data_IF_034068512688
#
_entry.id   IF_034068512688
#
_cell.length_a   1.000
_cell.length_b   1.000
_cell.length_c   1.000
_cell.angle_alpha   90.00
_cell.angle_beta   90.00
_cell.angle_gamma   90.00
#
_symmetry.space_group_name_H-M   'P 1'
#
loop_
_entity.id
_entity.type
_entity.pdbx_description
1 polymer ?
#
# COMPACT_ATOMS: atom_id res chain seq x y z
N UNK A 1 9.88 -0.04 21.02
CA UNK A 1 10.86 -1.53 20.47
C UNK A 1 12.42 -1.09 20.50
N UNK A 2 12.81 -0.12 21.94
CA UNK A 2 14.35 0.20 21.92
C UNK A 2 15.25 -1.06 21.89
N UNK A 3 15.02 -2.10 22.51
CA UNK A 3 15.43 -2.95 23.17
C UNK A 3 15.91 -4.44 22.17
N UNK A 4 15.61 -4.10 20.78
CA UNK A 4 15.54 -4.95 19.37
C UNK A 4 17.10 -4.71 18.79
N UNK A 5 17.66 -6.29 19.43
CA UNK A 5 19.46 -6.01 19.12
C UNK A 5 18.88 -7.30 17.38
N UNK A 6 20.42 -7.42 17.23
CA UNK A 6 20.74 -8.34 16.12
C UNK A 6 20.85 -9.49 16.60
N UNK A 7 21.30 -9.63 17.84
CA UNK A 7 21.04 -11.11 18.08
C UNK A 7 19.50 -11.94 18.48
N UNK A 8 18.60 -10.81 18.80
CA UNK A 8 17.23 -11.25 18.01
C UNK A 8 16.73 -12.06 16.99
N UNK A 9 17.83 -11.28 15.66
CA UNK A 9 17.49 -11.59 14.67
C UNK A 9 17.67 -13.46 14.00
N UNK A 10 16.90 -13.33 13.25
CA UNK A 10 17.36 -15.08 12.60
C UNK A 10 18.71 -14.81 11.72
N UNK A 11 19.76 -15.40 11.65
CA UNK A 11 21.14 -15.50 11.20
C UNK A 11 20.97 -14.73 9.82
N UNK A 12 20.14 -15.70 8.91
CA UNK A 12 20.39 -15.14 7.30
C UNK A 12 18.91 -14.48 7.67
N UNK A 13 19.38 -12.84 6.38
CA UNK A 13 18.61 -11.67 5.92
C UNK A 13 18.21 -12.41 4.47
N UNK A 14 16.69 -12.51 3.92
CA UNK A 14 16.60 -13.30 2.93
C UNK A 14 16.54 -12.18 2.23
N UNK A 15 16.90 -11.80 1.18
CA UNK A 15 16.67 -10.32 0.14
C UNK A 15 16.20 -11.01 -1.16
N UNK A 16 14.81 -10.78 -1.06
CA UNK A 16 13.32 -11.03 -2.05
C UNK A 16 13.71 -10.37 -3.88
N UNK A 17 14.39 -10.39 -4.68
CA UNK A 17 14.20 -10.12 -5.69
C UNK A 17 13.08 -9.96 -6.66
N UNK A 18 12.20 -8.95 -7.37
CA UNK A 18 11.35 -9.38 -8.51
C UNK A 18 12.06 -8.62 -9.95
N UNK A 19 12.61 -9.33 -10.27
CA UNK A 19 13.36 -9.05 -11.26
C UNK A 19 12.27 -8.41 -13.00
N UNK A 20 11.57 -8.58 -12.25
CA UNK A 20 10.41 -7.46 -13.89
C UNK A 20 10.14 -5.94 -12.62
N UNK A 21 10.85 -5.62 -11.60
CA UNK A 21 10.73 -4.48 -11.23
C UNK A 21 11.76 -3.89 -11.51
N UNK A 22 11.54 -2.36 -12.04
CA UNK A 22 12.71 -1.80 -12.65
C UNK A 22 13.77 -1.94 -14.24
N UNK A 23 14.54 -0.88 -14.32
CA UNK A 23 14.58 -1.25 -15.91
C UNK A 23 15.68 -1.95 -15.86
N UNK A 24 16.95 -2.56 -15.06
CA UNK A 24 17.44 -3.77 -14.89
C UNK A 24 18.15 -4.21 -13.98
N UNK A 25 17.29 -4.81 -13.37
CA UNK A 25 17.97 -6.30 -12.63
C UNK A 25 18.86 -6.81 -12.01
N UNK A 26 19.61 -7.09 -13.27
CA UNK A 26 20.39 -7.84 -13.13
C UNK A 26 21.94 -6.96 -12.34
N UNK A 27 22.25 -5.42 -12.90
CA UNK A 27 22.97 -4.40 -12.18
C UNK A 27 22.23 -4.21 -10.51
N UNK A 28 21.13 -4.12 -10.29
CA UNK A 28 20.29 -3.94 -8.98
C UNK A 28 21.07 -5.06 -8.13
N UNK A 29 20.89 -6.42 -8.90
CA UNK A 29 21.32 -7.25 -7.73
C UNK A 29 22.84 -7.01 -7.59
N UNK A 30 23.58 -6.82 -8.52
CA UNK A 30 25.05 -6.67 -8.69
C UNK A 30 25.42 -5.70 -7.32
N UNK A 31 24.56 -4.88 -7.72
CA UNK A 31 24.74 -3.10 -6.41
C UNK A 31 24.67 -3.93 -5.30
N UNK A 32 23.51 -5.00 -5.05
CA UNK A 32 22.96 -4.86 -3.44
C UNK A 32 24.04 -6.26 -3.05
N UNK A 33 25.01 -7.20 -3.98
CA UNK A 33 25.82 -8.13 -3.73
C UNK A 33 26.91 -7.08 -3.40
N UNK A 34 26.97 -6.06 -4.00
CA UNK A 34 28.49 -5.30 -3.66
C UNK A 34 28.24 -4.70 -2.74
N UNK A 35 27.73 -4.08 -1.79
CA UNK A 35 26.85 -3.33 -0.92
C UNK A 35 26.36 -4.51 0.15
N UNK A 36 25.85 -5.27 0.31
CA UNK A 36 25.23 -6.22 1.54
C UNK A 36 26.36 -7.60 1.35
N UNK A 37 27.52 -7.83 0.58
CA UNK A 37 28.61 -9.23 0.27
C UNK A 37 28.36 -9.89 1.13
N UNK A 38 28.44 -9.84 2.79
CA UNK A 38 28.31 -10.77 3.55
C UNK A 38 27.54 -11.84 3.93
N UNK A 39 27.86 -13.32 4.63
CA UNK A 39 27.15 -14.52 4.25
C UNK A 39 26.02 -14.56 5.16
N UNK A 40 25.33 -13.05 5.83
CA UNK A 40 24.09 -13.44 6.06
C UNK A 40 23.33 -13.13 5.05
N UNK A 41 23.40 -12.13 3.87
CA UNK A 41 22.64 -12.25 3.01
C UNK A 41 22.15 -12.81 2.27
N UNK A 42 21.07 -13.67 1.89
CA UNK A 42 20.08 -15.08 1.20
C UNK A 42 19.82 -14.30 -0.15
N UNK A 43 19.86 -14.71 -1.33
CA UNK A 43 19.08 -13.49 -2.68
C UNK A 43 18.29 -14.62 -3.26
N UNK A 44 17.04 -14.07 -3.19
CA UNK A 44 15.80 -14.94 -3.85
C UNK A 44 15.32 -14.65 -5.02
N UNK A 45 14.98 -15.00 -6.05
CA UNK A 45 14.51 -14.28 -7.06
C UNK A 45 13.42 -14.78 -7.46
N UNK A 46 12.21 -13.91 -7.33
CA UNK A 46 10.41 -14.16 -7.88
C UNK A 46 11.06 -14.22 -9.03
N UNK A 47 10.21 -15.66 -9.40
CA UNK A 47 9.39 -16.03 -10.91
C UNK A 47 7.94 -15.53 -11.42
N UNK A 48 6.91 -15.58 -10.57
CA UNK A 48 6.00 -15.28 -10.20
C UNK A 48 5.24 -14.27 -9.36
N UNK A 49 4.18 -13.97 -10.03
CA UNK A 49 3.06 -13.66 -8.22
C UNK A 49 2.48 -14.83 -7.08
N UNK A 50 2.76 -14.05 -6.07
CA UNK A 50 2.80 -14.76 -4.95
C UNK A 50 4.08 -15.33 -4.51
N UNK A 51 5.32 -15.64 -5.40
CA UNK A 51 6.65 -16.48 -5.17
C UNK A 51 6.81 -15.28 -3.51
N UNK A 52 6.88 -14.27 -3.77
CA UNK A 52 7.35 -13.25 -2.57
C UNK A 52 6.33 -13.58 -1.37
N UNK A 53 5.30 -13.52 -1.67
CA UNK A 53 4.64 -14.39 -0.33
C UNK A 53 5.31 -15.51 0.41
N UNK A 54 5.01 -16.40 -0.53
CA UNK A 54 5.71 -17.81 -0.25
C UNK A 54 7.30 -18.37 0.67
N UNK A 55 7.91 -17.32 -0.17
CA UNK A 55 9.39 -17.26 0.53
C UNK A 55 9.54 -16.88 1.45
N UNK A 56 8.66 -15.51 1.86
CA UNK A 56 8.57 -14.49 3.11
C UNK A 56 8.21 -15.60 4.10
N UNK A 57 7.07 -16.42 3.84
CA UNK A 57 6.23 -17.41 4.90
C UNK A 57 7.43 -18.34 5.28
N UNK A 58 8.29 -19.00 4.33
CA UNK A 58 9.11 -19.98 4.53
C UNK A 58 9.99 -19.28 5.90
N UNK A 59 10.69 -18.46 5.17
CA UNK A 59 11.90 -17.86 6.41
C UNK A 59 11.02 -17.28 7.68
N UNK A 60 9.94 -16.80 7.75
CA UNK A 60 9.76 -16.61 8.86
C UNK A 60 9.14 -17.73 9.73
N UNK A 61 8.36 -18.70 8.90
CA UNK A 61 8.81 -20.28 9.89
C UNK A 61 9.96 -20.75 10.13
N UNK A 62 11.07 -20.43 9.90
CA UNK A 62 12.43 -21.23 9.91
C UNK A 62 13.08 -19.88 11.25
N UNK A 63 12.43 -18.72 11.31
CA UNK A 63 12.74 -18.10 11.85
C UNK A 63 11.72 -18.00 13.74
N UNK A 64 10.80 -18.43 13.50
CA UNK A 64 10.08 -18.97 14.45
C UNK A 64 10.39 -19.97 14.80
N UNK A 65 11.05 -20.99 14.21
CA UNK A 65 11.28 -22.67 14.78
C UNK A 65 12.52 -22.34 15.68
N UNK A 66 13.35 -20.88 15.82
CA UNK A 66 14.55 -20.34 16.08
C UNK A 66 14.60 -20.01 17.19
N UNK A 67 13.31 -19.54 17.62
CA UNK A 67 12.88 -18.17 18.27
C UNK A 67 13.34 -17.19 18.18
N UNK A 68 13.97 -16.82 17.13
CA UNK A 68 14.02 -15.52 16.42
C UNK A 68 12.94 -14.83 15.57
N UNK A 69 13.52 -13.53 15.14
CA UNK A 69 12.94 -12.32 14.21
C UNK A 69 13.42 -11.95 12.90
N UNK A 70 12.80 -11.94 11.97
CA UNK A 70 13.05 -12.23 10.50
C UNK A 70 13.20 -10.88 10.35
N UNK A 71 14.49 -10.93 9.75
CA UNK A 71 14.76 -9.06 8.98
C UNK A 71 14.68 -9.56 7.20
N UNK A 72 14.05 -8.98 7.03
CA UNK A 72 13.73 -9.36 5.15
C UNK A 72 13.55 -7.52 4.29
N UNK A 73 14.23 -7.95 3.49
CA UNK A 73 14.78 -7.22 2.17
C UNK A 73 13.45 -7.74 1.09
N UNK A 74 12.83 -6.97 0.93
CA UNK A 74 12.27 -6.62 -0.23
C UNK A 74 12.23 -5.44 -1.21
N UNK A 75 12.84 -5.97 -2.50
CA UNK A 75 13.83 -5.36 -3.97
C UNK A 75 12.52 -5.27 -4.48
N UNK A 76 11.98 -4.18 -4.72
CA UNK A 76 10.61 -4.39 -5.55
C UNK A 76 9.49 -3.40 -5.89
N UNK A 77 8.41 -3.12 -5.78
CA UNK A 77 7.68 -2.15 -5.84
C UNK A 77 6.13 -2.65 -4.67
N UNK A 78 5.19 -1.64 -4.47
CA UNK A 78 4.03 -1.78 -3.76
C UNK A 78 4.10 -3.16 -3.82
N UNK A 79 3.37 -3.45 -4.98
CA UNK A 79 2.69 -5.14 -4.98
C UNK A 79 3.16 -6.15 -4.39
N UNK A 80 4.76 -6.17 -4.04
CA UNK A 80 5.76 -7.03 -3.95
C UNK A 80 5.77 -6.77 -2.23
N UNK A 81 5.59 -5.57 -2.06
CA UNK A 81 5.44 -5.24 -0.71
C UNK A 81 4.38 -5.63 0.23
N UNK A 82 2.86 -5.43 -0.48
CA UNK A 82 1.80 -6.66 -0.27
C UNK A 82 1.79 -7.78 0.26
N UNK A 83 2.59 -8.75 -0.84
CA UNK A 83 2.90 -9.83 -1.11
C UNK A 83 3.53 -10.52 0.17
N UNK A 84 4.62 -9.19 0.68
CA UNK A 84 5.04 -9.44 1.77
C UNK A 84 4.45 -9.77 3.16
N UNK A 85 3.60 -8.95 3.20
CA UNK A 85 2.54 -8.58 4.50
C UNK A 85 1.41 -9.02 4.46
N UNK A 86 1.62 -10.15 3.71
CA UNK A 86 0.39 -11.50 3.78
C UNK A 86 0.79 -12.43 3.32
N UNK A 87 2.12 -12.32 3.80
CA UNK A 87 2.93 -13.69 4.11
C UNK A 87 2.75 -14.88 5.02
N UNK A 88 2.28 -14.15 6.33
CA UNK A 88 1.84 -14.76 7.88
C UNK A 88 0.49 -13.99 8.18
N UNK A 89 0.01 -14.87 9.51
CA UNK A 89 -0.70 -14.59 10.27
C UNK A 89 -0.73 -13.59 10.68
N UNK A 90 0.82 -14.10 11.97
CA UNK A 90 1.36 -12.84 12.87
C UNK A 90 2.90 -12.16 12.41
N UNK A 91 3.17 -10.96 11.54
CA UNK A 91 3.91 -10.30 11.29
C UNK A 91 4.74 -9.40 12.12
N UNK A 92 4.71 -9.74 13.35
CA UNK A 92 4.98 -8.53 14.81
C UNK A 92 6.67 -9.17 15.16
N UNK A 93 6.60 -10.62 14.59
CA UNK A 93 8.10 -10.81 14.29
C UNK A 93 9.17 -10.57 12.88
N UNK A 94 8.37 -10.11 12.06
CA UNK A 94 9.01 -9.84 11.10
C UNK A 94 9.59 -8.49 11.30
N UNK A 95 11.06 -7.73 10.75
CA UNK A 95 11.35 -6.00 10.50
C UNK A 95 11.45 -6.55 8.74
N UNK A 96 10.07 -5.42 8.50
CA UNK A 96 10.58 -5.38 6.90
C UNK A 96 11.50 -4.30 6.26
N UNK A 97 12.46 -4.63 5.42
CA UNK A 97 12.88 -3.58 5.27
C UNK A 97 12.63 -3.28 3.03
N UNK A 98 11.63 -2.40 2.67
CA UNK A 98 11.15 -1.89 1.08
C UNK A 98 12.63 -1.25 0.48
N UNK A 99 13.26 -2.17 -0.09
CA UNK A 99 13.96 -1.83 -1.05
C UNK A 99 13.68 -1.12 -2.56
N UNK A 100 13.74 -0.27 -2.86
CA UNK A 100 13.05 0.57 -3.94
C UNK A 100 13.77 0.02 -5.29
N UNK A 101 12.43 -0.44 -6.34
CA UNK A 101 13.44 -0.86 -7.25
C UNK A 101 11.78 -0.50 -8.38
N UNK A 102 10.90 -0.64 -8.27
CA UNK A 102 9.73 -0.22 -9.04
C UNK A 102 9.55 1.57 -9.49
N UNK A 103 8.69 1.00 -10.21
CA UNK A 103 7.93 2.88 -10.60
C UNK A 103 7.16 3.57 -9.94
N UNK A 104 6.64 2.97 -8.80
CA UNK A 104 6.26 3.88 -7.61
C UNK A 104 6.79 2.76 -6.47
N UNK A 105 7.19 3.31 -5.23
CA UNK A 105 7.63 3.14 -4.09
C UNK A 105 7.26 3.76 -2.72
N UNK A 106 5.88 3.52 -2.83
CA UNK A 106 5.43 5.03 -2.15
C UNK A 106 5.05 3.98 -0.50
N UNK A 107 5.29 2.95 -0.35
CA UNK A 107 5.40 1.90 1.03
C UNK A 107 6.31 2.92 1.33
N UNK A 108 7.95 2.71 0.86
CA UNK A 108 9.45 3.16 0.62
C UNK A 108 9.69 4.50 0.97
N UNK A 109 8.56 5.53 0.35
CA UNK A 109 8.47 7.13 0.36
C UNK A 109 7.97 6.91 1.85
N UNK A 110 7.28 6.72 1.92
CA UNK A 110 6.46 6.70 3.48
C UNK A 110 7.61 6.46 4.97
N UNK A 111 8.46 5.62 4.62
CA UNK A 111 8.98 5.15 5.40
C UNK A 111 10.95 5.67 5.18
N UNK A 112 10.95 6.71 4.54
CA UNK A 112 12.25 7.41 4.11
C UNK A 112 12.93 6.45 3.52
N UNK A 113 13.36 5.05 3.02
CA UNK A 113 13.99 4.43 2.36
C UNK A 113 13.98 4.54 0.92
N UNK A 114 13.63 5.84 0.55
CA UNK A 114 13.94 5.98 -1.17
C UNK A 114 15.23 5.71 -1.53
N UNK A 115 16.34 5.81 -0.73
CA UNK A 115 17.78 5.97 -1.34
C UNK A 115 18.38 4.44 -0.65
N UNK A 116 18.14 3.38 -1.74
CA UNK A 116 18.84 2.24 -1.52
C UNK A 116 20.35 2.10 -0.68
N UNK A 117 21.18 3.17 -1.73
CA UNK A 117 22.75 3.21 -1.28
C UNK A 117 22.47 3.64 0.23
N UNK A 118 21.70 4.05 0.73
CA UNK A 118 21.65 5.26 2.35
C UNK A 118 20.97 3.87 3.49
N UNK A 119 19.91 3.11 2.86
CA UNK A 119 19.60 1.55 3.14
C UNK A 119 20.32 0.40 3.55
N UNK A 120 21.46 0.11 2.80
CA UNK A 120 22.17 -0.81 2.67
C UNK A 120 23.72 -0.69 3.53
N UNK A 121 24.34 1.15 3.45
CA UNK A 121 25.21 1.35 4.23
C UNK A 121 24.51 1.35 6.03
N UNK A 122 23.48 1.76 6.10
CA UNK A 122 22.84 1.75 7.15
C UNK A 122 22.78 0.41 7.91
N UNK A 123 22.40 -0.69 7.19
CA UNK A 123 22.25 -2.01 7.20
C UNK A 123 23.77 -2.55 7.64
N UNK A 124 24.52 -2.22 7.37
CA UNK A 124 25.88 -2.79 7.42
C UNK A 124 26.35 -1.80 8.38
N UNK A 125 26.55 -0.75 9.17
CA UNK A 125 26.41 -0.24 10.30
C UNK A 125 25.97 -0.84 11.40
N UNK A 126 24.33 -1.67 11.46
CA UNK A 126 24.13 -1.93 12.18
C UNK A 126 24.76 -3.63 12.36
N UNK A 127 25.19 -4.24 11.62
CA UNK A 127 25.67 -5.40 11.37
C UNK A 127 26.95 -5.29 11.86
N UNK A 128 27.40 -4.48 11.78
CA UNK A 128 28.99 -3.71 12.22
C UNK A 128 29.16 -3.73 13.86
N UNK A 129 27.85 -3.37 14.43
CA UNK A 129 27.47 -2.98 15.76
C UNK A 129 27.98 -1.49 15.80
N UNK A 130 27.79 -0.65 14.71
CA UNK A 130 27.97 0.79 14.95
C UNK A 130 26.76 1.80 15.47
N UNK A 131 25.90 0.73 14.82
CA UNK A 131 24.53 1.58 15.30
C UNK A 131 24.16 0.34 15.78
N UNK A 132 22.82 0.66 16.40
CA UNK A 132 21.43 0.14 17.36
C UNK A 132 20.64 0.19 16.05
N UNK A 133 20.29 -1.58 16.01
CA UNK A 133 18.52 -1.49 15.80
C UNK A 133 17.35 -1.08 16.17
N UNK A 134 17.52 -1.46 17.13
CA UNK A 134 16.36 -0.61 17.77
C UNK A 134 16.09 0.62 17.67
N UNK A 135 16.94 1.70 17.34
CA UNK A 135 17.36 3.11 16.93
C UNK A 135 16.26 3.18 16.01
N UNK A 136 16.26 2.27 14.64
CA UNK A 136 15.60 2.56 13.39
C UNK A 136 14.51 1.46 12.96
N UNK A 137 14.17 0.70 14.17
CA UNK A 137 12.89 0.21 13.84
C UNK A 137 11.38 0.85 14.24
N UNK A 138 10.33 0.82 13.83
CA UNK A 138 9.26 1.27 14.23
C UNK A 138 8.15 0.10 13.67
N UNK A 139 7.23 0.15 14.37
CA UNK A 139 5.93 -0.53 14.18
C UNK A 139 4.89 -0.06 13.15
N UNK A 140 4.32 -0.72 12.22
CA UNK A 140 3.96 -0.19 11.05
C UNK A 140 2.38 -0.94 11.01
N UNK A 141 1.13 -0.04 11.53
CA UNK A 141 -0.34 -0.28 11.41
C UNK A 141 -0.51 -0.75 10.03
N UNK A 142 -1.40 -2.24 9.93
CA UNK A 142 -1.74 -2.58 8.43
C UNK A 142 -3.32 -2.56 8.60
N UNK A 143 -4.02 -2.16 7.23
CA UNK A 143 -5.53 -2.50 7.62
C UNK A 143 -5.46 -3.98 7.01
N UNK A 144 -6.42 -4.51 7.73
CA UNK A 144 -7.05 -5.82 7.45
C UNK A 144 -8.20 -5.09 6.66
N UNK A 145 -8.43 -6.20 5.26
CA UNK A 145 -9.42 -6.34 4.69
C UNK A 145 -10.59 -7.87 4.73
N UNK A 146 -11.79 -7.70 5.33
CA UNK A 146 -12.51 -8.79 5.50
C UNK A 146 -13.35 -8.63 4.35
N UNK A 147 -13.77 -9.49 3.37
CA UNK A 147 -14.83 -9.31 2.44
C UNK A 147 -15.31 -10.79 1.52
N UNK A 148 -16.34 -10.99 0.90
CA UNK A 148 -17.16 -12.42 0.12
C UNK A 148 -16.76 -13.19 1.48
N UNK A 149 -17.56 -12.79 2.22
CA UNK A 149 -18.08 -13.57 3.36
C UNK A 149 -16.58 -14.46 4.00
N UNK A 150 -15.50 -14.10 4.56
CA UNK A 150 -14.65 -14.56 4.71
C UNK A 150 -13.13 -14.62 4.31
N UNK A 151 -13.02 -14.14 2.66
CA UNK A 151 -11.51 -13.88 2.55
C UNK A 151 -10.99 -12.54 3.24
N UNK A 152 -9.39 -12.82 3.28
CA UNK A 152 -9.15 -11.43 3.89
C UNK A 152 -7.68 -11.11 3.20
N UNK A 153 -7.79 -9.87 2.64
CA UNK A 153 -6.12 -9.52 2.51
C UNK A 153 -5.58 -8.29 3.41
N UNK A 154 -4.51 -7.75 3.38
CA UNK A 154 -3.85 -6.79 3.86
C UNK A 154 -3.45 -6.02 3.14
N UNK A 155 -3.68 -4.48 3.75
CA UNK A 155 -3.10 -3.15 2.71
C UNK A 155 -1.66 -2.79 4.20
N UNK A 156 -0.65 -2.86 3.51
CA UNK A 156 0.39 -1.57 3.82
C UNK A 156 0.36 -0.25 4.06
N UNK A 157 -0.23 0.13 2.53
CA UNK A 157 -0.73 1.41 2.20
C UNK A 157 -1.92 2.52 2.45
N UNK A 158 -2.58 1.15 1.24
CA UNK A 158 -3.63 1.76 0.68
C UNK A 158 -4.98 0.90 -0.01
N UNK A 159 -6.21 0.93 1.03
CA UNK A 159 -7.16 0.55 0.31
C UNK A 159 -8.33 1.54 -0.77
N UNK A 160 -8.78 1.14 -1.31
CA UNK A 160 -10.10 1.82 -2.28
C UNK A 160 -10.99 1.14 -2.88
N UNK A 161 -12.21 1.37 -2.66
CA UNK A 161 -13.18 1.10 -3.60
C UNK A 161 -13.90 1.97 -4.21
N UNK A 162 -14.79 1.53 -5.50
CA UNK A 162 -15.64 2.30 -6.48
C UNK A 162 -14.38 2.25 -7.94
N UNK A 163 -14.74 3.75 -8.29
CA UNK A 163 -13.97 3.70 -9.86
C UNK A 163 -12.05 3.29 -9.09
N UNK A 164 -11.57 3.89 -8.50
CA UNK A 164 -9.98 3.11 -8.43
C UNK A 164 -9.85 1.36 -7.81
N UNK A 165 -10.56 0.98 -8.19
CA UNK A 165 -10.59 -1.01 -7.58
C UNK A 165 -10.55 -1.29 -9.74
N UNK A 166 -11.65 -0.04 -10.20
CA UNK A 166 -12.19 -0.65 -11.69
C UNK A 166 -10.65 -0.26 -12.34
N UNK A 167 -10.44 1.23 -12.21
CA UNK A 167 -9.13 1.86 -12.61
C UNK A 167 -7.61 0.54 -12.19
N UNK A 168 -7.45 0.23 -11.25
CA UNK A 168 -6.34 -0.94 -10.86
C UNK A 168 -6.77 -1.93 -11.58
N UNK A 169 -7.82 -2.87 -11.75
CA UNK A 169 -7.86 -4.08 -13.04
C UNK A 169 -7.38 -3.44 -14.62
N UNK A 170 -8.11 -2.53 -14.96
CA UNK A 170 -8.22 -1.89 -16.20
C UNK A 170 -6.28 -1.57 -16.27
N UNK A 171 -5.52 -1.26 -15.37
CA UNK A 171 -4.20 -0.60 -16.11
C UNK A 171 -3.41 -1.88 -15.83
N UNK A 172 -3.86 -2.64 -14.51
CA UNK A 172 -2.90 -4.25 -14.76
C UNK A 172 -3.17 -5.10 -15.82
N UNK A 173 -4.32 -5.22 -16.23
CA UNK A 173 -4.65 -6.10 -17.47
C UNK A 173 -3.66 -5.41 -18.88
N UNK A 174 -3.53 -3.80 -18.64
CA UNK A 174 -3.07 -3.15 -19.82
C UNK A 174 -1.24 -3.94 -19.72
N UNK A 175 -0.64 -3.55 -18.50
CA UNK A 175 0.22 -3.91 -18.36
C UNK A 175 0.67 -4.96 -18.73
N UNK A 176 0.00 -6.27 -18.24
CA UNK A 176 0.13 -8.23 -18.88
C UNK A 176 0.29 -7.86 -19.85
N UNK A 177 -0.48 -7.18 -20.95
CA UNK A 177 -0.83 -6.88 -22.17
C UNK A 177 0.33 -6.07 -22.75
N UNK A 178 1.74 -5.80 -22.28
CA UNK A 178 3.02 -5.29 -23.02
C UNK A 178 2.75 -3.38 -22.89
N UNK A 179 1.83 -3.69 -22.05
CA UNK A 179 2.01 -1.92 -21.53
C UNK A 179 3.00 -0.89 -21.08
N UNK A 180 3.92 -2.00 -20.63
CA UNK A 180 4.88 -1.16 -19.63
C UNK A 180 5.89 0.00 -20.56
N UNK A 181 5.88 0.91 -19.65
CA UNK A 181 6.78 2.00 -20.79
C UNK A 181 5.64 3.05 -21.35
N UNK A 182 4.44 2.69 -21.21
CA UNK A 182 3.57 4.04 -21.64
C UNK A 182 3.23 4.91 -20.58
N UNK A 183 4.04 5.95 -20.46
CA UNK A 183 4.16 7.18 -19.24
C UNK A 183 3.36 7.62 -18.96
N UNK A 184 2.01 7.09 -19.03
CA UNK A 184 0.88 7.63 -18.74
C UNK A 184 -0.44 6.91 -18.55
N UNK A 185 -0.48 5.08 -18.44
CA UNK A 185 -1.09 4.25 -18.41
C UNK A 185 -2.48 4.71 -18.00
N UNK A 186 -2.15 4.98 -16.55
CA UNK A 186 -3.08 4.56 -15.27
C UNK A 186 -4.03 6.42 -16.11
N UNK A 187 -3.56 7.42 -16.64
CA UNK A 187 -4.67 8.80 -16.66
C UNK A 187 -5.47 8.28 -18.24
N UNK A 188 -4.80 7.47 -18.86
CA UNK A 188 -5.11 7.10 -20.78
C UNK A 188 -6.15 5.78 -19.86
N UNK A 189 -6.29 5.36 -18.68
CA UNK A 189 -7.22 4.39 -18.45
C UNK A 189 -8.51 4.75 -17.99
N UNK A 190 -8.24 6.04 -16.80
CA UNK A 190 -8.91 6.37 -16.31
C UNK A 190 -10.13 7.07 -16.88
N UNK A 191 -9.11 7.88 -18.36
CA UNK A 191 -10.48 9.06 -19.46
C UNK A 191 -11.04 7.98 -20.35
N UNK A 192 -10.37 6.65 -20.46
CA UNK A 192 -11.34 6.07 -20.86
C UNK A 192 -12.64 5.19 -20.56
N UNK A 193 -12.56 4.93 -19.04
CA UNK A 193 -13.58 4.27 -18.09
C UNK A 193 -14.30 5.53 -18.11
N UNK A 194 -14.17 7.15 -17.74
CA UNK A 194 -14.73 7.88 -17.35
C UNK A 194 -15.78 8.06 -18.86
N UNK A 195 -15.10 8.72 -19.76
CA UNK A 195 -15.81 8.90 -21.00
C UNK A 195 -16.64 7.81 -21.53
N UNK A 196 -16.22 6.37 -21.44
CA UNK A 196 -17.30 5.61 -21.52
C UNK A 196 -18.05 4.98 -20.89
N UNK A 197 -18.33 5.65 -19.72
CA UNK A 197 -19.20 5.15 -18.49
C UNK A 197 -19.10 4.29 -18.16
N UNK A 198 -18.15 3.20 -18.13
CA UNK A 198 -17.58 1.75 -17.61
C UNK A 198 -17.51 1.73 -15.96
N UNK A 199 -17.52 2.53 -15.18
CA UNK A 199 -17.62 3.11 -13.96
C UNK A 199 -19.45 2.89 -13.49
N UNK A 200 -20.04 2.28 -12.48
CA UNK A 200 -20.91 2.92 -11.77
C UNK A 200 -20.57 3.30 -10.88
N UNK A 201 -21.03 4.49 -10.27
CA UNK A 201 -20.71 5.18 -8.90
C UNK A 201 -21.39 4.19 -7.86
N UNK A 202 -20.52 3.83 -6.72
CA UNK A 202 -20.92 3.16 -5.63
C UNK A 202 -22.07 3.83 -4.92
N UNK A 203 -22.73 3.46 -4.29
CA UNK A 203 -23.13 3.61 -3.32
C UNK A 203 -22.92 2.54 -1.97
N UNK A 204 -22.34 3.68 -0.77
CA UNK A 204 -21.70 3.12 0.34
C UNK A 204 -23.02 3.58 1.97
N UNK A 205 -22.68 2.66 2.79
CA UNK A 205 -22.94 2.67 4.05
C UNK A 205 -22.07 2.49 4.82
N UNK A 206 -21.68 3.37 6.08
CA UNK A 206 -20.42 3.13 6.68
C UNK A 206 -20.75 3.35 8.25
N UNK A 207 -20.00 2.68 8.87
CA UNK A 207 -19.76 3.02 10.07
C UNK A 207 -18.18 3.11 10.70
N UNK A 208 -18.11 4.33 11.21
CA UNK A 208 -16.33 4.26 11.64
C UNK A 208 -16.80 4.21 13.34
N UNK A 209 -15.59 3.80 13.50
CA UNK A 209 -15.04 3.86 15.01
C UNK A 209 -16.26 3.32 15.76
N UNK A 210 -16.95 2.30 15.62
CA UNK A 210 -18.22 1.82 16.30
C UNK A 210 -19.33 2.67 16.32
N UNK A 211 -19.63 3.43 15.38
CA UNK A 211 -20.71 4.11 15.54
C UNK A 211 -20.42 6.18 15.58
N UNK A 212 -19.36 6.22 15.76
CA UNK A 212 -19.06 7.48 15.87
C UNK A 212 -18.89 8.47 15.17
N UNK A 213 -18.63 7.93 14.07
CA UNK A 213 -19.27 8.63 12.75
C UNK A 213 -20.02 7.08 11.79
N UNK A 214 -21.63 8.16 11.22
CA UNK A 214 -21.92 6.77 10.24
C UNK A 214 -23.12 7.85 9.19
N UNK A 215 -22.36 7.26 8.14
CA UNK A 215 -23.14 7.24 6.76
C UNK A 215 -24.43 6.29 6.80
N UNK A 216 -25.86 6.61 7.01
CA UNK A 216 -26.68 5.19 6.55
C UNK A 216 -26.66 4.56 4.96
N UNK A 217 -26.56 5.61 4.33
CA UNK A 217 -25.92 5.74 3.17
C UNK A 217 -25.74 6.96 2.40
N UNK A 218 -24.48 6.75 1.78
CA UNK A 218 -23.89 8.31 0.64
C UNK A 218 -24.16 7.29 -0.41
N UNK A 219 -24.68 8.20 -1.37
CA UNK A 219 -25.19 7.99 -2.68
C UNK A 219 -23.96 8.50 -3.75
N UNK A 220 -23.62 8.03 -5.32
CA UNK A 220 -23.64 8.65 -6.16
C UNK A 220 -21.75 8.95 -6.12
N UNK A 221 -20.38 7.63 -5.28
CA UNK A 221 -19.68 8.03 -4.48
C UNK A 221 -18.58 7.52 -6.48
N UNK A 222 -17.61 8.51 -6.72
CA UNK A 222 -16.89 7.75 -7.30
C UNK A 222 -15.46 7.35 -7.22
N UNK A 223 -14.80 7.11 -5.27
CA UNK A 223 -13.83 6.23 -4.95
C UNK A 223 -14.48 6.64 -3.79
N UNK A 224 -13.88 5.58 -2.52
CA UNK A 224 -13.39 6.00 -1.19
C UNK A 224 -12.34 5.23 -1.43
N UNK A 225 -11.56 5.88 -0.33
CA UNK A 225 -9.90 5.36 -0.07
C UNK A 225 -9.92 5.59 1.12
N UNK A 226 -9.23 4.50 1.66
CA UNK A 226 -8.35 4.36 3.15
C UNK A 226 -6.54 4.17 2.91
N UNK A 227 -6.20 5.54 3.62
CA UNK A 227 -5.08 4.91 3.78
C UNK A 227 -3.83 5.22 5.09
N UNK A 228 -2.88 4.57 5.48
CA UNK A 228 -2.05 4.14 6.13
C UNK A 228 -0.96 5.51 6.36
N UNK A 229 -0.08 5.92 4.98
CA UNK A 229 0.97 6.76 4.74
C UNK A 229 0.62 8.33 4.33
N UNK A 230 1.13 8.66 4.40
CA UNK A 230 1.09 10.20 3.36
C UNK A 230 1.31 9.99 2.13
N UNK A 231 1.72 9.20 1.07
CA UNK A 231 2.15 9.20 -0.07
C UNK A 231 1.51 7.98 -0.77
N UNK A 232 0.70 7.78 -1.53
CA UNK A 232 0.34 6.26 -2.49
C UNK A 232 0.79 7.17 -4.10
N UNK A 233 0.36 6.55 -4.93
CA UNK A 233 -0.07 6.44 -6.50
C UNK A 233 0.84 7.20 -6.87
N UNK A 234 1.93 6.79 -6.83
CA UNK A 234 3.52 7.56 -7.60
C UNK A 234 3.56 8.55 -6.47
N UNK A 235 3.46 8.93 -4.96
CA UNK A 235 4.19 9.85 -4.28
C UNK A 235 3.07 11.15 -4.51
N UNK A 236 1.93 10.71 -4.75
CA UNK A 236 0.61 11.66 -4.39
C UNK A 236 0.33 11.96 -2.75
N UNK A 237 0.59 13.06 -2.06
CA UNK A 237 0.36 13.42 -1.13
C UNK A 237 -0.96 13.04 -0.49
N UNK A 238 -1.24 11.88 -0.24
CA UNK A 238 -3.35 11.90 -0.07
C UNK A 238 -3.42 12.09 1.99
N UNK A 239 -2.12 12.48 2.61
CA UNK A 239 -2.35 12.53 3.97
C UNK A 239 -0.82 12.99 4.67
N UNK A 240 -0.65 14.55 4.63
CA UNK A 240 0.53 15.26 4.70
C UNK A 240 0.50 15.06 6.38
N UNK A 241 -0.26 14.63 6.94
CA UNK A 241 -0.17 14.36 8.87
C UNK A 241 -0.08 12.99 9.46
N UNK A 242 0.30 12.10 7.72
CA UNK A 242 0.35 10.91 8.41
C UNK A 242 1.07 10.03 9.63
N UNK A 243 0.45 9.48 10.84
CA UNK A 243 1.58 9.31 11.48
C UNK A 243 1.16 7.37 11.45
N UNK A 244 2.41 6.21 10.81
CA UNK A 244 2.43 5.02 10.41
C UNK A 244 1.83 4.34 11.37
N UNK A 245 1.68 4.24 13.19
CA UNK A 245 1.13 3.53 13.94
C UNK A 245 0.92 4.05 14.97
N UNK A 246 -0.14 5.07 15.02
CA UNK A 246 -1.11 5.16 16.08
C UNK A 246 -2.66 4.65 16.20
N UNK A 247 -2.84 3.41 15.15
CA UNK A 247 -3.29 2.72 15.34
C UNK A 247 -4.66 3.23 14.64
N UNK A 248 -4.47 4.07 13.95
CA UNK A 248 -5.59 5.12 12.80
C UNK A 248 -4.80 5.48 11.61
N UNK A 249 -6.29 5.30 10.48
CA UNK A 249 -6.11 5.73 9.18
C UNK A 249 -6.95 6.98 8.84
N UNK A 250 -7.02 7.04 7.58
CA UNK A 250 -7.41 8.28 7.12
C UNK A 250 -7.71 8.11 5.86
N UNK A 251 -9.38 8.32 5.23
CA UNK A 251 -10.09 8.31 4.97
C UNK A 251 -9.89 9.65 3.66
N UNK A 252 -10.69 9.10 2.07
CA UNK A 252 -11.16 9.78 1.45
C UNK A 252 -12.02 9.80 0.39
N UNK A 253 -13.11 10.41 0.78
CA UNK A 253 -14.16 9.72 -0.42
C UNK A 253 -14.47 11.11 -1.51
N UNK A 254 -14.42 10.89 -2.43
CA UNK A 254 -14.91 11.62 -3.52
C UNK A 254 -16.01 11.47 -3.99
N UNK A 255 -17.11 12.27 -4.43
CA UNK A 255 -18.43 12.23 -4.88
C UNK A 255 -18.35 12.36 -6.41
N UNK A 256 -18.96 11.53 -6.80
CA UNK A 256 -19.04 11.59 -8.53
C UNK A 256 -19.26 12.81 -9.05
N UNK A 257 -18.53 13.51 -10.26
CA UNK A 257 -18.61 14.32 -10.55
C UNK A 257 -17.76 14.45 -12.15
N UNK A 258 -18.43 15.39 -12.85
CA UNK A 258 -18.55 15.52 -13.93
C UNK A 258 -16.68 15.54 -14.95
N UNK A 259 -16.59 14.82 -16.01
CA UNK A 259 -15.44 14.52 -16.56
C UNK A 259 -14.25 15.96 -16.63
N UNK A 260 -14.94 17.03 -16.63
CA UNK A 260 -13.96 18.66 -16.69
C UNK A 260 -13.25 18.59 -15.16
N UNK A 261 -14.35 18.91 -14.21
CA UNK A 261 -13.77 18.68 -12.97
C UNK A 261 -13.02 17.35 -12.46
N UNK A 262 -12.99 16.15 -12.98
CA UNK A 262 -12.42 14.66 -12.39
C UNK A 262 -10.70 15.00 -13.21
N UNK A 263 -11.38 15.19 -14.30
CA UNK A 263 -9.19 15.80 -15.14
C UNK A 263 -9.13 17.16 -14.22
N UNK A 264 -8.93 17.94 -13.67
CA UNK A 264 -8.58 19.07 -13.07
C UNK A 264 -8.18 18.35 -11.40
N UNK A 265 -9.15 17.66 -11.26
CA UNK A 265 -8.27 16.95 -9.49
C UNK A 265 -7.06 15.77 -10.20
N UNK A 266 -7.27 15.11 -10.97
CA UNK A 266 -6.25 13.92 -11.41
C UNK A 266 -5.09 14.78 -12.07
N UNK A 267 -4.72 15.98 -12.88
CA UNK A 267 -4.04 16.46 -13.15
C UNK A 267 -3.09 17.02 -12.14
N UNK A 268 -4.43 17.88 -10.75
CA UNK A 268 -3.82 18.63 -9.64
C UNK A 268 -2.86 17.46 -9.16
N UNK A 269 -3.40 16.46 -8.48
CA UNK A 269 -2.81 15.52 -7.72
C UNK A 269 -1.83 14.77 -8.67
N UNK A 270 -1.76 14.70 -9.80
CA UNK A 270 -0.52 13.79 -10.11
C UNK A 270 0.72 14.96 -10.71
N UNK A 271 0.58 16.08 -10.61
CA UNK A 271 1.53 17.21 -11.33
C UNK A 271 2.04 17.88 -10.33
N UNK A 272 0.72 18.43 -9.17
CA UNK A 272 1.04 19.00 -8.01
C UNK A 272 1.92 18.59 -6.98
N UNK A 273 1.44 17.03 -6.50
CA UNK A 273 1.96 16.56 -5.82
C UNK A 273 1.85 17.04 -4.15
N UNK A 274 0.94 18.02 -4.27
CA UNK A 274 0.87 19.13 -2.88
C UNK A 274 -0.52 18.39 -2.20
N UNK A 275 -1.14 18.98 -0.97
CA UNK A 275 -1.59 18.13 -0.27
C UNK A 275 -3.12 19.28 -0.67
N UNK A 276 -3.04 20.32 -1.41
CA UNK A 276 -4.25 21.55 -1.71
C UNK A 276 -5.89 20.82 -1.76
N UNK A 277 -5.79 19.46 -2.17
CA UNK A 277 -6.93 18.97 -2.77
C UNK A 277 -7.50 18.40 -1.39
N UNK A 278 -6.52 18.05 -0.22
CA UNK A 278 -7.26 17.49 1.02
C UNK A 278 -7.93 18.60 1.73
N UNK A 279 -6.88 19.89 2.14
CA UNK A 279 -6.42 21.04 3.18
C UNK A 279 -7.52 21.73 2.04
N UNK A 280 -8.60 21.34 1.50
CA UNK A 280 -9.24 22.53 1.47
C UNK A 280 -9.96 23.40 2.58
N UNK A 281 -10.19 24.09 3.15
CA UNK A 281 -11.49 24.53 4.04
C UNK A 281 -12.85 24.37 3.26
N UNK A 282 -13.50 24.07 4.71
CA UNK A 282 -15.26 24.12 4.03
C UNK A 282 -15.56 24.69 3.37
N UNK A 283 -15.30 25.79 3.34
CA UNK A 283 -15.35 27.39 2.07
C UNK A 283 -14.90 27.97 1.26
N UNK A 284 -13.92 27.33 1.16
CA UNK A 284 -12.36 28.03 0.57
C UNK A 284 -12.79 27.44 -1.16
N UNK A 285 -12.58 28.21 -2.34
CA UNK A 285 -12.65 27.41 -3.46
C UNK A 285 -11.45 26.45 -4.00
N UNK A 286 -11.72 25.49 -2.77
CA UNK A 286 -10.35 24.16 -3.23
C UNK A 286 -11.75 22.94 -3.73
N UNK A 287 -10.55 21.74 -4.02
CA UNK A 287 -11.77 20.54 -4.06
C UNK A 287 -12.39 19.92 -3.49
N UNK A 288 -13.06 20.37 -1.93
CA UNK A 288 -14.04 19.78 -1.39
C UNK A 288 -15.37 20.79 -2.26
N UNK A 289 -15.27 21.92 -3.07
CA UNK A 289 -16.89 22.22 -3.33
C UNK A 289 -16.94 20.97 -4.82
N UNK A 290 -15.66 20.14 -5.22
CA UNK A 290 -15.87 19.50 -6.01
C UNK A 290 -16.27 18.14 -5.38
N UNK A 291 -16.45 18.13 -3.86
CA UNK A 291 -17.34 16.93 -3.14
C UNK A 291 -16.15 15.73 -2.93
N UNK A 292 -14.96 16.32 -2.80
CA UNK A 292 -13.71 15.90 -1.87
C UNK A 292 -14.23 15.84 -0.46
N UNK A 293 -14.31 14.61 0.39
CA UNK A 293 -13.96 14.74 2.15
C UNK A 293 -13.04 13.68 2.37
N UNK A 294 -12.54 14.51 3.38
CA UNK A 294 -11.55 13.77 4.20
C UNK A 294 -12.07 13.32 5.66
N UNK A 295 -11.65 12.27 5.95
CA UNK A 295 -12.32 11.64 7.30
C UNK A 295 -10.61 11.22 7.98
N UNK A 296 -10.68 11.99 9.31
CA UNK A 296 -9.66 11.46 9.81
C UNK A 296 -9.76 10.29 11.19
N UNK A 297 -8.46 9.82 11.17
CA UNK A 297 -9.33 9.07 12.91
C UNK A 297 -9.86 7.56 12.47
N UNK A 298 -9.58 7.03 10.99
CA UNK A 298 -10.42 5.63 11.12
C UNK A 298 -9.68 4.57 11.80
N UNK A 299 -10.02 4.02 13.12
CA UNK A 299 -9.90 2.64 13.42
C UNK A 299 -10.43 1.46 12.87
N UNK A 300 -11.80 1.65 12.80
CA UNK A 300 -12.48 0.29 11.65
C UNK A 300 -13.87 0.95 10.62
N UNK A 301 -13.97 0.41 9.80
CA UNK A 301 -14.99 0.99 8.85
C UNK A 301 -15.49 -0.22 8.27
N UNK A 302 -16.46 -0.05 7.85
CA UNK A 302 -17.60 -1.28 7.35
C UNK A 302 -17.96 -0.43 6.03
N UNK A 303 -18.09 -1.31 5.11
CA UNK A 303 -18.84 -0.45 3.85
C UNK A 303 -19.53 -1.71 3.44
N UNK A 304 -20.86 -1.42 2.75
CA UNK A 304 -21.69 -1.90 1.85
C UNK A 304 -21.99 -1.54 0.53
N UNK A 305 -21.54 -2.41 -0.49
CA UNK A 305 -22.22 -1.65 -1.75
C UNK A 305 -23.57 -1.69 -2.09
N UNK A 306 -24.23 -0.37 -2.27
CA UNK A 306 -25.66 -0.36 -2.12
C UNK A 306 -26.09 -0.44 -3.91
N UNK A 307 -27.35 -1.26 -4.04
CA UNK A 307 -27.54 -0.97 -5.40
C UNK A 307 -27.20 -1.38 -6.13
N UNK A 308 -26.56 -2.75 -6.46
CA UNK A 308 -25.77 -3.41 -7.53
C UNK A 308 -26.82 -3.84 -8.65
N UNK A 309 -25.92 -3.25 -9.92
CA UNK A 309 -26.49 -3.70 -11.25
C UNK A 309 -25.86 -4.65 -11.76
N UNK A 310 -27.10 -5.65 -12.11
CA UNK A 310 -26.93 -6.91 -12.67
C UNK A 310 -26.00 -6.98 -13.60
N UNK A 311 -25.18 -7.86 -13.31
CA UNK A 311 -23.85 -8.37 -14.60
C UNK A 311 -22.70 -7.17 -14.73
N UNK A 312 -22.67 -6.70 -13.80
CA UNK A 312 -21.77 -5.45 -13.67
C UNK A 312 -20.77 -6.08 -12.52
N UNK A 313 -19.37 -6.14 -12.82
CA UNK A 313 -18.15 -6.65 -11.63
C UNK A 313 -17.84 -5.24 -10.46
N UNK A 314 -17.58 -6.09 -9.47
CA UNK A 314 -17.27 -5.09 -8.78
C UNK A 314 -15.89 -4.95 -8.42
N UNK A 315 -14.61 -4.21 -8.18
CA UNK A 315 -13.17 -4.38 -8.07
C UNK A 315 -12.96 -3.33 -6.60
N UNK A 316 -12.16 -3.75 -5.79
CA UNK A 316 -11.37 -2.81 -4.97
C UNK A 316 -9.96 -2.99 -5.32
N UNK A 317 -9.02 -2.01 -4.41
CA UNK A 317 -7.42 -2.30 -4.62
C UNK A 317 -7.36 -1.75 -3.49
N UNK A 318 -5.83 -2.94 -3.29
CA UNK A 318 -5.20 -2.88 -2.34
C UNK A 318 -3.74 -2.63 -2.41
N UNK A 319 -3.06 -1.50 -2.12
CA UNK A 319 -1.62 -1.55 -2.61
C UNK A 319 -1.22 -1.59 -4.38
N UNK A 320 -2.17 -1.31 -5.49
CA UNK A 320 -1.94 -1.43 -6.51
C UNK A 320 -1.96 -2.62 -6.87
N UNK A 321 -3.07 -4.06 -6.09
CA UNK A 321 -3.68 -5.16 -6.74
C UNK A 321 -5.08 -4.84 -6.48
N UNK A 322 -6.21 -5.61 -7.56
CA UNK A 322 -6.98 -5.31 -7.75
C UNK A 322 -7.69 -6.55 -7.43
N UNK A 323 -8.85 -6.84 -6.66
CA UNK A 323 -9.82 -8.03 -6.06
C UNK A 323 -11.08 -7.78 -6.50
N UNK A 324 -11.69 -8.98 -6.96
CA UNK A 324 -13.36 -9.04 -7.49
C UNK A 324 -13.66 -9.07 -6.60
N UNK A 325 -14.72 -8.74 -5.94
CA UNK A 325 -16.21 -9.22 -5.29
C UNK A 325 -16.60 -9.82 -6.01
N UNK A 326 -17.14 -11.47 -5.40
CA UNK A 326 -18.07 -11.96 -6.13
C UNK A 326 -19.57 -11.63 -5.18
N UNK A 327 -19.41 -11.25 -3.61
CA UNK A 327 -20.76 -11.28 -2.93
C UNK A 327 -20.68 -9.42 -3.11
N UNK A 328 -20.97 -8.57 -4.00
CA UNK A 328 -20.62 -6.95 -3.57
C UNK A 328 -21.29 -6.21 -2.27
N UNK A 329 -22.49 -6.59 -2.13
CA UNK A 329 -23.17 -6.01 -1.54
C UNK A 329 -23.36 -6.78 0.39
N UNK A 330 -22.46 -7.95 0.36
CA UNK A 330 -21.39 -8.06 0.94
C UNK A 330 -20.70 -7.37 1.69
N UNK A 331 -20.62 -7.08 3.18
CA UNK A 331 -20.13 -6.21 3.56
C UNK A 331 -18.43 -6.18 3.74
N UNK A 332 -17.99 -5.29 3.52
CA UNK A 332 -16.42 -5.40 3.04
C UNK A 332 -16.08 -4.69 4.76
N UNK A 333 -15.37 -5.74 6.01
CA UNK A 333 -14.93 -5.29 6.77
C UNK A 333 -13.55 -4.57 6.50
N UNK A 334 -13.13 -2.88 7.13
CA UNK A 334 -11.53 -2.54 7.64
C UNK A 334 -11.91 -2.61 9.16
N UNK A 335 -10.48 -3.08 8.97
CA UNK A 335 -9.78 -2.70 10.41
C UNK A 335 -8.67 -2.22 10.67
N UNK A 336 -8.28 -1.36 11.19
CA UNK A 336 -6.86 -1.06 11.46
C UNK A 336 -5.84 -2.25 12.35
N UNK A 337 -4.64 -2.71 12.05
CA UNK A 337 -4.05 -3.53 12.95
C UNK A 337 -3.00 -2.59 13.82
N UNK A 338 -2.84 -2.48 14.51
CA UNK A 338 -1.38 -1.83 15.26
C UNK A 338 -0.39 -2.42 15.52
N UNK A 339 0.59 -1.89 14.41
CA UNK A 339 1.83 -2.32 14.81
C UNK A 339 1.83 -3.70 14.52
N UNK A 340 1.15 -3.93 13.61
CA UNK A 340 1.17 -5.45 13.08
C UNK A 340 2.28 -5.87 12.43
N UNK A 341 3.37 -5.11 11.88
CA UNK A 341 4.53 -5.62 11.50
C UNK A 341 5.70 -4.72 12.07
N UNK A 342 6.89 -4.78 11.78
CA UNK A 342 7.97 -3.72 11.81
C UNK A 342 8.40 -3.47 10.69
N UNK A 343 9.12 -2.29 10.75
CA UNK A 343 9.91 -1.77 9.76
C UNK A 343 11.23 -1.03 9.94
N UNK A 344 12.41 -0.85 9.23
CA UNK A 344 13.22 -0.17 9.11
C UNK A 344 12.57 1.66 8.98
N UNK A 345 12.89 2.59 9.87
CA UNK A 345 12.60 3.77 9.44
C UNK A 345 13.23 4.91 9.12
N UNK A 346 13.76 5.43 8.19
CA UNK A 346 14.75 6.64 8.56
C UNK A 346 14.36 7.95 8.74
N UNK A 347 14.32 8.74 10.52
CA UNK A 347 13.90 9.39 10.55
C UNK A 347 14.83 10.97 9.96
N UNK A 348 14.11 11.73 9.22
CA UNK A 348 14.37 12.61 8.31
C UNK A 348 15.93 13.41 9.41
#
# INVERSE_FOLDING_TARGET
>A
MSDLTIDDLFDEVPIIINPVAGADYKKFHREMEKRLGNDRFGYYITQAKGDATRIAGEKLALAEKAGKKLMLLAAGGDGMYNEVVNADADLSRMVFVPIPSGTSSDVARNLHLTNTGRTCNLLNKIFDGEEHLGDYVTGLDLINVSYDKGKQVRAINLFSVGFDGMLCKEVNESRKKGGFGKKNIFVTKAVELMKNKKYSPIHIGYIVNNGHEKADTIDNILLFTIITGRYAGSGMNYNPDSILNDGLVEGLLVKNMKLKPAMKLIGHVLFKKDNVHIRAKKDSKGFNRLGVNYLPGIESCLINILYEKAGQDYYFNVDGEHHRLEHPAAEIRIKVLPKATNSLYLYC
#
